data_IF_409916194293
#
_entry.id   IF_409916194293
#
_cell.length_a   1.000
_cell.length_b   1.000
_cell.length_c   1.000
_cell.angle_alpha   90.00
_cell.angle_beta   90.00
_cell.angle_gamma   90.00
#
_symmetry.space_group_name_H-M   'P 1'
#
loop_
_entity.id
_entity.type
_entity.pdbx_description
1 polymer ?
#
# COMPACT_ATOMS: atom_id res chain seq x y z
N UNK A 1 14.68 -33.03 6.11
CA UNK A 1 15.91 -33.34 7.21
C UNK A 1 16.17 -32.02 7.94
N UNK A 2 16.37 -32.39 9.06
CA UNK A 2 16.97 -31.31 10.50
C UNK A 2 17.78 -30.90 10.47
N UNK A 3 17.88 -29.51 10.65
CA UNK A 3 18.93 -28.52 10.71
C UNK A 3 20.66 -29.56 11.12
N UNK A 4 21.54 -29.36 11.09
CA UNK A 4 22.29 -28.19 9.30
C UNK A 4 21.93 -28.34 8.18
N UNK A 5 21.40 -30.00 7.68
CA UNK A 5 21.48 -30.72 6.26
C UNK A 5 20.72 -29.98 5.68
N UNK A 6 19.73 -29.12 6.25
CA UNK A 6 18.68 -28.31 5.18
C UNK A 6 18.93 -27.40 4.90
N UNK A 7 20.84 -26.74 4.74
CA UNK A 7 21.52 -25.45 4.48
C UNK A 7 21.81 -25.71 2.84
N UNK A 8 21.22 -26.10 1.84
CA UNK A 8 21.52 -26.15 0.86
C UNK A 8 20.07 -25.55 -0.74
N UNK A 9 21.30 -25.01 -1.59
CA UNK A 9 20.58 -24.81 -2.84
C UNK A 9 18.80 -25.34 -3.05
N UNK A 10 18.79 -26.38 -2.77
CA UNK A 10 17.44 -26.93 -3.38
C UNK A 10 16.85 -27.11 -2.15
N UNK A 11 16.98 -26.82 -1.08
CA UNK A 11 16.23 -26.82 0.11
C UNK A 11 16.23 -25.11 0.20
N UNK A 12 16.98 -24.48 -0.23
CA UNK A 12 16.56 -22.55 -0.75
C UNK A 12 15.68 -22.50 -1.67
N UNK A 13 15.47 -23.55 -2.74
CA UNK A 13 14.63 -22.94 -3.63
C UNK A 13 13.56 -24.09 -3.39
N UNK A 14 13.33 -25.20 -2.40
CA UNK A 14 12.61 -25.58 -1.90
C UNK A 14 11.58 -25.06 -0.86
N UNK A 15 12.34 -23.74 -0.07
CA UNK A 15 11.53 -23.16 0.57
C UNK A 15 10.98 -22.13 0.11
N UNK A 16 11.40 -21.36 -0.79
CA UNK A 16 11.03 -20.93 -2.21
C UNK A 16 9.64 -21.10 -2.95
N UNK A 17 9.37 -22.98 -2.67
CA UNK A 17 8.56 -23.38 -3.56
C UNK A 17 7.83 -24.11 -3.09
N UNK A 18 8.22 -25.36 -1.94
CA UNK A 18 7.88 -26.29 -1.38
C UNK A 18 7.25 -26.91 0.08
N UNK A 19 7.64 -26.08 1.14
CA UNK A 19 7.26 -25.44 2.77
C UNK A 19 5.67 -25.51 3.00
N UNK A 20 5.23 -25.03 1.53
CA UNK A 20 3.70 -24.61 2.10
C UNK A 20 2.79 -25.27 1.35
N UNK A 21 1.83 -25.42 1.81
CA UNK A 21 -0.22 -25.73 1.35
C UNK A 21 0.31 -26.33 0.19
N UNK A 22 0.11 -27.28 -0.91
CA UNK A 22 -0.13 -27.56 -2.41
C UNK A 22 -1.22 -27.43 -2.96
N UNK A 23 -1.36 -27.22 -4.10
CA UNK A 23 -2.73 -27.64 -4.89
C UNK A 23 -2.47 -28.34 -5.79
N UNK A 24 -3.25 -29.38 -6.12
CA UNK A 24 -3.33 -30.88 -7.03
C UNK A 24 -2.99 -30.38 -8.42
N UNK A 25 -3.40 -29.61 -8.89
CA UNK A 25 -3.24 -29.36 -9.84
C UNK A 25 -3.35 -27.58 -10.47
N UNK A 26 -2.89 -27.46 -11.23
CA UNK A 26 -3.42 -25.89 -12.06
C UNK A 26 -4.63 -25.94 -12.50
N UNK A 27 -5.37 -25.58 -12.03
CA UNK A 27 -6.30 -24.86 -13.38
C UNK A 27 -6.44 -23.41 -14.10
N UNK A 28 -6.13 -24.20 -15.59
CA UNK A 28 -5.67 -23.33 -16.65
C UNK A 28 -6.98 -22.46 -16.74
N UNK A 29 -8.21 -22.82 -16.49
CA UNK A 29 -9.21 -21.75 -16.64
C UNK A 29 -9.18 -20.26 -15.48
N UNK A 30 -8.91 -20.71 -14.33
CA UNK A 30 -8.55 -19.87 -13.21
C UNK A 30 -7.45 -18.95 -13.98
N UNK A 31 -6.61 -19.46 -14.42
CA UNK A 31 -5.41 -18.49 -14.95
C UNK A 31 -6.04 -17.49 -15.93
N UNK A 32 -6.60 -18.15 -16.99
CA UNK A 32 -6.44 -17.40 -18.13
C UNK A 32 -7.94 -16.18 -17.89
N UNK A 33 -8.77 -16.65 -16.77
CA UNK A 33 -9.18 -15.73 -15.91
C UNK A 33 -8.69 -14.14 -15.56
N UNK A 34 -7.96 -14.52 -15.14
CA UNK A 34 -7.02 -13.52 -13.63
C UNK A 34 -6.54 -13.05 -15.06
N UNK A 35 -6.11 -13.67 -15.70
CA UNK A 35 -5.11 -13.01 -16.49
C UNK A 35 -5.98 -11.85 -17.84
N UNK A 36 -7.12 -12.63 -17.93
CA UNK A 36 -8.04 -10.96 -19.18
C UNK A 36 -8.45 -10.20 -17.50
N UNK A 37 -8.54 -10.59 -16.53
CA UNK A 37 -9.22 -9.50 -15.34
C UNK A 37 -7.52 -8.74 -15.05
N UNK A 38 -6.61 -8.95 -15.12
CA UNK A 38 -5.11 -8.28 -15.27
C UNK A 38 -4.92 -7.63 -16.37
N UNK A 39 -4.60 -7.81 -17.43
CA UNK A 39 -5.24 -6.71 -18.60
C UNK A 39 -5.91 -6.07 -18.46
N UNK A 40 -7.07 -6.44 -18.51
CA UNK A 40 -8.11 -4.77 -18.56
C UNK A 40 -7.99 -4.10 -17.19
N UNK A 41 -7.49 -4.77 -16.36
CA UNK A 41 -7.35 -3.52 -15.08
C UNK A 41 -6.03 -2.57 -15.35
N UNK A 42 -5.02 -3.13 -15.98
CA UNK A 42 -3.80 -2.37 -16.24
C UNK A 42 -4.19 -1.40 -17.48
N UNK A 43 -4.87 -1.94 -18.62
CA UNK A 43 -5.73 -0.97 -19.12
C UNK A 43 -6.58 0.04 -19.09
N UNK A 44 -7.12 -0.21 -17.65
CA UNK A 44 -8.18 1.12 -17.29
C UNK A 44 -7.49 1.85 -16.13
N UNK A 45 -6.15 1.36 -15.21
CA UNK A 45 -5.31 2.22 -14.97
C UNK A 45 -4.99 3.07 -15.29
N UNK A 46 -4.00 2.81 -16.46
CA UNK A 46 -3.80 3.19 -18.17
C UNK A 46 -4.58 4.72 -18.40
N UNK A 47 -5.33 4.11 -18.92
CA UNK A 47 -6.46 5.05 -19.22
C UNK A 47 -7.18 6.22 -18.10
N UNK A 48 -7.24 6.22 -16.96
CA UNK A 48 -7.21 6.78 -16.01
C UNK A 48 -6.25 7.54 -15.48
N UNK A 49 -4.83 7.34 -15.57
CA UNK A 49 -3.68 8.08 -15.50
C UNK A 49 -3.81 8.59 -16.49
N UNK A 50 -3.74 8.92 -17.83
CA UNK A 50 -3.52 9.70 -19.09
C UNK A 50 -5.10 10.61 -19.26
N UNK A 51 -6.41 9.93 -18.90
CA UNK A 51 -7.27 10.98 -19.13
C UNK A 51 -7.60 11.98 -18.12
N UNK A 52 -6.73 11.33 -16.69
CA UNK A 52 -7.41 12.14 -15.28
C UNK A 52 -6.24 12.72 -14.58
N UNK A 53 -5.44 11.96 -14.43
CA UNK A 53 -4.34 11.92 -12.97
C UNK A 53 -3.52 13.16 -13.73
N UNK A 54 -2.89 12.52 -15.08
CA UNK A 54 -1.85 13.48 -15.81
C UNK A 54 -2.54 14.76 -16.04
N UNK A 55 -3.50 15.66 -16.66
CA UNK A 55 -3.90 16.50 -16.74
C UNK A 55 -4.64 17.72 -15.64
N UNK A 56 -5.10 16.73 -14.43
CA UNK A 56 -5.40 16.97 -12.94
C UNK A 56 -3.87 17.50 -12.54
N UNK A 57 -2.93 17.07 -12.47
CA UNK A 57 -1.59 16.96 -11.98
C UNK A 57 -0.86 18.18 -12.36
N UNK A 58 -0.61 18.40 -14.00
CA UNK A 58 -0.63 19.41 -14.72
C UNK A 58 -0.92 20.70 -14.61
N UNK A 59 -2.16 20.57 -14.47
CA UNK A 59 -3.23 21.76 -14.21
C UNK A 59 -2.99 22.31 -12.74
N UNK A 60 -2.38 21.44 -11.46
CA UNK A 60 -1.99 21.46 -10.34
C UNK A 60 -0.69 22.50 -10.30
N UNK A 61 0.26 22.83 -11.10
CA UNK A 61 1.29 23.26 -10.56
C UNK A 61 1.65 24.76 -10.61
N UNK A 62 1.02 25.20 -11.95
CA UNK A 62 0.49 26.72 -11.32
C UNK A 62 -0.01 27.37 -10.16
N UNK A 63 -1.41 26.85 -9.72
CA UNK A 63 -1.88 27.23 -8.49
C UNK A 63 -0.72 27.02 -6.90
N UNK A 64 -0.14 25.66 -7.64
CA UNK A 64 1.05 25.58 -6.25
C UNK A 64 2.27 26.33 -6.03
N UNK A 65 2.57 26.84 -7.38
CA UNK A 65 3.49 28.29 -7.60
C UNK A 65 2.98 29.55 -6.98
N UNK A 66 2.24 29.73 -7.72
CA UNK A 66 1.01 31.04 -7.10
C UNK A 66 0.74 31.18 -5.13
N UNK A 67 0.98 30.29 -4.97
CA UNK A 67 0.05 29.66 -3.73
C UNK A 67 -1.77 30.10 -3.05
N UNK A 68 -2.23 29.68 -4.38
CA UNK A 68 -3.23 29.58 -4.00
C UNK A 68 -4.27 28.41 -4.06
N UNK A 69 -4.40 28.73 -2.21
CA UNK A 69 -4.81 27.76 -1.61
C UNK A 69 -5.95 26.92 -1.93
N UNK A 70 -6.98 28.10 -2.12
CA UNK A 70 -8.43 27.57 -2.85
C UNK A 70 -8.62 26.50 -3.63
N UNK A 71 -7.87 27.04 -5.09
CA UNK A 71 -7.62 25.97 -6.54
C UNK A 71 -6.65 24.87 -5.79
N UNK A 72 -5.59 24.88 -4.72
CA UNK A 72 -5.08 23.39 -4.78
C UNK A 72 -5.70 22.79 -4.11
N UNK A 73 -6.55 22.90 -3.03
CA UNK A 73 -7.70 22.10 -2.65
C UNK A 73 -8.53 21.87 -3.84
N UNK A 74 -9.28 22.59 -4.37
CA UNK A 74 -10.35 22.07 -5.44
C UNK A 74 -9.49 21.47 -6.55
N UNK A 75 -7.92 20.94 -6.96
CA UNK A 75 -7.39 20.30 -7.78
C UNK A 75 -6.97 19.30 -7.34
N UNK A 76 -6.72 18.80 -5.47
CA UNK A 76 -6.45 18.27 -4.42
C UNK A 76 -7.80 17.40 -4.80
N UNK A 77 -9.21 17.69 -4.69
CA UNK A 77 -10.39 16.79 -4.54
C UNK A 77 -10.87 16.47 -5.93
N UNK A 78 -10.00 17.08 -7.03
CA UNK A 78 -10.85 16.52 -8.42
C UNK A 78 -9.70 15.23 -8.69
N UNK A 79 -8.42 15.28 -8.51
CA UNK A 79 -7.66 14.32 -8.25
C UNK A 79 -8.21 13.17 -7.29
N UNK A 80 -8.23 13.24 -6.05
CA UNK A 80 -8.26 12.46 -5.13
C UNK A 80 -9.55 11.10 -5.57
N UNK A 81 -10.51 11.61 -6.45
CA UNK A 81 -11.48 10.72 -7.21
C UNK A 81 -10.57 10.08 -7.94
N UNK A 82 -10.04 10.32 -9.05
CA UNK A 82 -8.79 9.73 -9.67
C UNK A 82 -7.77 8.70 -8.98
N UNK A 83 -6.90 9.37 -8.13
CA UNK A 83 -6.46 8.34 -6.93
C UNK A 83 -6.96 7.04 -6.66
N UNK A 84 -8.38 7.29 -6.35
CA UNK A 84 -8.95 5.96 -5.54
C UNK A 84 -8.87 5.25 -6.33
N UNK A 85 -9.71 5.59 -7.61
CA UNK A 85 -9.70 4.42 -8.54
C UNK A 85 -8.50 3.87 -9.14
N UNK A 86 -7.80 4.49 -9.33
CA UNK A 86 -6.39 4.08 -9.83
C UNK A 86 -5.93 2.96 -8.57
N UNK A 87 -6.05 3.41 -7.79
CA UNK A 87 -5.25 2.74 -6.03
C UNK A 87 -6.24 1.34 -5.84
N UNK A 88 -7.25 1.66 -6.06
CA UNK A 88 -8.06 0.29 -6.07
C UNK A 88 -8.26 -0.69 -7.30
N UNK A 89 -8.09 -0.14 -8.29
CA UNK A 89 -7.97 -0.94 -9.29
C UNK A 89 -5.78 -1.76 -9.47
N UNK A 90 -5.22 -0.69 -9.03
CA UNK A 90 -3.42 -1.48 -8.70
C UNK A 90 -3.45 -2.71 -7.32
N UNK A 91 -4.40 -2.21 -6.55
CA UNK A 91 -4.59 -3.47 -5.43
C UNK A 91 -5.32 -4.63 -6.40
N UNK A 92 -6.39 -4.84 -6.54
CA UNK A 92 -6.71 -5.32 -7.34
C UNK A 92 -6.19 -6.15 -8.39
N UNK A 93 -5.25 -5.47 -9.65
CA UNK A 93 -4.56 -6.08 -10.23
C UNK A 93 -3.33 -6.98 -9.46
N UNK A 94 -2.73 -6.39 -8.46
CA UNK A 94 -1.38 -6.69 -7.76
C UNK A 94 -2.12 -8.17 -7.03
N UNK A 95 -2.50 -7.76 -5.80
CA UNK A 95 -2.78 -8.45 -4.59
C UNK A 95 -4.01 -9.67 -5.26
N UNK A 96 -5.18 -9.25 -6.31
CA UNK A 96 -5.96 -10.46 -6.48
C UNK A 96 -5.94 -11.16 -7.83
N UNK A 97 -5.50 -10.29 -8.98
CA UNK A 97 -4.96 -10.93 -9.89
C UNK A 97 -3.19 -11.06 -9.93
N UNK A 98 -2.65 -10.63 -10.07
CA UNK A 98 -1.06 -10.87 -10.12
C UNK A 98 -0.88 -12.15 -8.87
N UNK A 99 -0.49 -11.82 -8.32
CA UNK A 99 -0.25 -12.86 -7.12
C UNK A 99 -1.52 -14.51 -6.95
N UNK A 100 -2.59 -14.09 -7.65
CA UNK A 100 -3.19 -15.14 -7.76
C UNK A 100 -2.99 -16.41 -8.80
N UNK A 101 -2.31 -15.45 -10.07
CA UNK A 101 -1.85 -16.28 -11.05
C UNK A 101 -0.55 -16.62 -10.70
N UNK A 102 0.30 -16.11 -9.61
CA UNK A 102 1.57 -16.39 -9.33
C UNK A 102 1.56 -17.90 -8.61
N UNK A 103 0.33 -17.24 -7.30
CA UNK A 103 0.06 -18.54 -6.16
C UNK A 103 -0.43 -20.17 -7.33
N UNK A 104 -1.44 -19.81 -8.27
CA UNK A 104 -2.19 -20.69 -9.30
C UNK A 104 -0.75 -21.66 -10.12
N UNK A 105 -0.02 -20.68 -10.59
CA UNK A 105 1.33 -21.07 -11.46
C UNK A 105 2.13 -22.07 -10.61
N UNK A 106 2.79 -21.73 -9.37
CA UNK A 106 3.34 -22.21 -8.37
C UNK A 106 2.71 -23.32 -7.54
N UNK A 107 1.32 -23.88 -7.66
CA UNK A 107 0.22 -24.19 -7.13
C UNK A 107 0.51 -24.20 -5.87
N UNK A 108 0.79 -22.98 -5.31
CA UNK A 108 0.68 -22.15 -3.56
C UNK A 108 -0.39 -22.15 -3.39
N UNK A 109 -1.16 -23.07 -2.05
CA UNK A 109 -2.58 -23.05 -1.47
C UNK A 109 -2.82 -21.98 -1.09
N UNK A 110 -2.20 -21.32 0.02
CA UNK A 110 -2.26 -19.89 1.09
C UNK A 110 -2.39 -19.34 0.45
N UNK A 111 -3.61 -18.64 0.17
CA UNK A 111 -4.15 -17.50 -1.19
C UNK A 111 -4.17 -16.28 -0.11
N UNK A 112 -3.99 -16.30 1.29
CA UNK A 112 -4.77 -15.24 1.56
C UNK A 112 -3.72 -14.10 1.65
N UNK A 113 -3.62 -13.12 0.61
CA UNK A 113 -2.40 -12.39 0.56
C UNK A 113 -3.51 -10.95 1.07
N UNK A 114 -4.50 -10.86 1.50
CA UNK A 114 -5.93 -9.92 1.95
C UNK A 114 -6.82 -10.65 2.40
N UNK A 115 -7.18 -9.71 3.91
CA UNK A 115 -8.37 -9.47 4.21
C UNK A 115 -9.51 -8.31 3.70
N UNK A 116 -10.73 -8.47 4.71
CA UNK A 116 -12.02 -7.19 3.97
C UNK A 116 -11.59 -5.88 4.54
N UNK A 117 -10.23 -5.36 4.24
CA UNK A 117 -10.00 -4.44 4.96
C UNK A 117 -10.87 -2.78 4.49
N UNK A 118 -11.55 -2.92 3.41
CA UNK A 118 -12.78 -2.00 3.37
C UNK A 118 -13.47 -1.66 4.33
N UNK A 119 -13.62 -3.33 5.21
CA UNK A 119 -14.93 -3.15 6.21
C UNK A 119 -14.03 -3.03 7.51
N UNK A 120 -12.47 -1.94 7.69
CA UNK A 120 -12.08 -1.83 8.82
C UNK A 120 -12.41 -0.96 9.77
N UNK A 121 -12.61 -1.07 11.20
CA UNK A 121 -13.46 -0.10 11.83
C UNK A 121 -12.42 0.94 12.62
N UNK A 122 -11.08 0.54 12.29
CA UNK A 122 -10.20 1.57 12.71
C UNK A 122 -8.84 1.33 11.83
N UNK A 123 -8.08 2.22 11.60
CA UNK A 123 -6.90 2.51 11.02
C UNK A 123 -5.62 1.49 11.01
N UNK A 124 -5.65 1.03 12.41
CA UNK A 124 -4.39 0.04 12.81
C UNK A 124 -5.43 -1.44 11.92
N UNK A 125 -6.83 -1.86 12.50
CA UNK A 125 -7.08 -3.11 11.68
C UNK A 125 -6.78 -3.11 9.60
N UNK A 126 -7.44 -2.01 9.00
CA UNK A 126 -6.54 -1.67 7.87
C UNK A 126 -4.97 -2.36 7.94
N UNK A 127 -4.39 -1.38 8.11
CA UNK A 127 -2.95 -1.72 8.51
C UNK A 127 -2.88 -3.07 8.32
N UNK A 128 -3.39 -3.71 9.26
CA UNK A 128 -3.22 -5.48 9.38
C UNK A 128 -3.79 -6.49 8.04
N UNK A 129 -4.54 -5.97 7.44
CA UNK A 129 -5.63 -6.59 7.13
C UNK A 129 -5.23 -6.49 5.06
N UNK A 130 -4.54 -5.27 4.62
CA UNK A 130 -4.48 -5.18 3.39
C UNK A 130 -3.36 -5.68 2.92
N UNK A 131 -2.27 -6.21 3.52
CA UNK A 131 -1.39 -7.01 2.70
C UNK A 131 -0.45 -7.59 3.70
N UNK A 132 -1.39 -8.85 3.89
CA UNK A 132 -0.72 -9.71 4.71
C UNK A 132 0.73 -10.18 4.64
N UNK A 133 1.20 -10.46 3.38
CA UNK A 133 2.58 -10.81 3.31
C UNK A 133 3.29 -10.18 3.91
N UNK A 134 3.03 -8.88 3.74
CA UNK A 134 4.21 -7.57 4.60
C UNK A 134 3.78 -7.49 5.86
N UNK A 135 2.93 -8.00 6.54
CA UNK A 135 2.16 -7.31 7.93
C UNK A 135 2.60 -8.63 8.77
N UNK A 136 2.67 -9.76 8.12
CA UNK A 136 2.77 -11.05 8.54
C UNK A 136 4.51 -11.00 8.57
N UNK A 137 5.24 -10.74 7.77
CA UNK A 137 6.93 -10.49 7.91
C UNK A 137 7.42 -9.88 9.27
N UNK A 138 7.10 -8.62 9.01
CA UNK A 138 7.16 -7.19 9.55
C UNK A 138 6.84 -7.97 11.25
N UNK A 139 5.51 -8.22 11.66
CA UNK A 139 4.69 -9.15 12.69
C UNK A 139 5.90 -10.25 13.37
N UNK A 140 6.15 -10.55 12.69
CA UNK A 140 7.55 -12.22 13.41
C UNK A 140 9.14 -11.74 12.82
N UNK A 141 9.26 -10.59 12.18
CA UNK A 141 10.81 -10.78 11.93
C UNK A 141 11.20 -9.13 12.45
N UNK A 142 10.18 -8.42 12.97
CA UNK A 142 10.50 -6.70 14.16
C UNK A 142 9.86 -7.05 15.05
N UNK A 143 8.01 -7.03 15.18
CA UNK A 143 7.59 -6.84 16.57
C UNK A 143 7.62 -7.78 17.36
N UNK A 144 7.35 -9.00 16.71
CA UNK A 144 7.47 -10.54 17.85
C UNK A 144 8.76 -10.21 18.80
N UNK A 145 10.06 -10.18 18.27
CA UNK A 145 11.35 -10.48 18.69
C UNK A 145 11.78 -9.16 19.33
N UNK A 146 11.01 -7.82 19.12
CA UNK A 146 11.51 -6.50 20.09
C UNK A 146 10.31 -6.62 21.45
N UNK A 147 9.27 -7.08 21.61
CA UNK A 147 8.48 -7.50 22.42
C UNK A 147 8.76 -9.20 23.18
N UNK A 148 9.76 -10.12 22.80
CA UNK A 148 10.74 -11.03 23.34
C UNK A 148 11.19 -10.33 24.58
N UNK A 149 11.71 -9.09 23.81
CA UNK A 149 13.22 -8.40 24.79
C UNK A 149 12.28 -7.47 25.66
N UNK A 150 11.26 -7.45 26.07
CA UNK A 150 10.55 -6.15 27.02
C UNK A 150 10.34 -5.05 27.06
N UNK A 151 10.29 -5.21 25.68
CA UNK A 151 10.23 -3.45 24.99
C UNK A 151 8.19 -2.85 25.02
N UNK A 152 7.57 -1.94 25.16
CA UNK A 152 6.49 -1.87 25.07
C UNK A 152 5.70 -2.31 23.44
N UNK A 153 4.52 -2.29 23.40
CA UNK A 153 3.88 -2.52 22.27
C UNK A 153 3.72 -1.19 21.34
N UNK A 154 3.44 -0.27 22.36
CA UNK A 154 3.57 0.98 21.30
C UNK A 154 4.95 1.33 21.16
N UNK A 155 5.89 1.48 21.64
CA UNK A 155 7.23 1.34 21.09
C UNK A 155 7.77 0.47 20.11
N UNK A 156 6.98 -1.05 19.98
CA UNK A 156 7.16 -2.02 19.18
C UNK A 156 6.81 -1.48 17.79
N UNK A 157 5.81 -0.96 17.73
CA UNK A 157 4.24 -0.35 16.76
C UNK A 157 5.27 0.99 15.87
N UNK A 158 6.10 1.78 17.03
CA UNK A 158 6.61 2.87 16.03
C UNK A 158 7.52 2.37 15.43
N UNK A 159 8.50 1.77 15.79
CA UNK A 159 9.57 1.00 15.22
C UNK A 159 8.87 0.30 13.86
N UNK A 160 8.17 -0.41 14.09
CA UNK A 160 7.38 -0.98 13.01
C UNK A 160 7.40 -0.04 11.82
N UNK A 161 6.61 0.69 12.15
CA UNK A 161 6.50 2.06 11.33
C UNK A 161 7.45 3.25 10.55
N UNK A 162 8.17 3.29 11.54
CA UNK A 162 9.60 3.86 11.19
C UNK A 162 10.24 3.06 10.08
N UNK A 163 10.39 1.94 10.31
CA UNK A 163 10.79 1.16 9.15
C UNK A 163 10.10 1.01 8.21
N UNK A 164 9.00 0.70 8.19
CA UNK A 164 8.15 0.47 6.80
C UNK A 164 8.11 2.34 6.15
N UNK A 165 8.33 3.35 7.37
CA UNK A 165 8.42 4.47 6.62
C UNK A 165 9.11 5.09 5.90
N UNK A 166 10.42 4.48 6.37
CA UNK A 166 11.89 4.63 5.14
C UNK A 166 11.56 3.51 3.57
N UNK A 167 11.11 2.31 4.37
CA UNK A 167 10.96 1.68 2.94
C UNK A 167 9.87 1.99 2.11
N UNK A 168 9.14 2.71 2.37
CA UNK A 168 8.00 3.54 1.66
C UNK A 168 8.63 5.02 0.84
N UNK A 169 9.51 5.80 1.43
CA UNK A 169 10.44 6.55 1.14
C UNK A 169 11.12 6.13 -0.07
N UNK A 170 11.73 5.26 -0.15
CA UNK A 170 12.54 4.44 -1.15
C UNK A 170 11.60 4.16 -2.32
N UNK A 171 10.80 2.93 -1.98
CA UNK A 171 9.91 2.99 -3.03
C UNK A 171 9.44 3.44 -3.89
N UNK A 172 9.21 5.16 -3.24
CA UNK A 172 8.23 6.31 -4.20
C UNK A 172 9.85 7.40 -4.60
N UNK A 173 10.46 7.35 -3.82
CA UNK A 173 11.82 8.44 -4.11
C UNK A 173 12.78 7.84 -5.03
N UNK A 174 13.33 6.94 -5.02
CA UNK A 174 13.79 6.12 -6.15
C UNK A 174 13.55 6.47 -7.59
N UNK A 175 12.57 5.59 -7.90
CA UNK A 175 11.84 5.71 -9.15
C UNK A 175 11.57 7.29 -10.10
N UNK A 176 10.66 8.32 -8.67
CA UNK A 176 10.52 9.39 -8.79
C UNK A 176 12.06 9.97 -9.26
N UNK A 177 13.25 9.80 -8.86
CA UNK A 177 14.20 10.32 -8.89
C UNK A 177 14.40 11.51 -7.67
N UNK A 178 12.94 11.74 -6.54
CA UNK A 178 13.34 13.06 -5.92
C UNK A 178 12.58 12.07 -4.17
N UNK A 179 13.65 11.83 -3.66
CA UNK A 179 14.06 11.76 -2.21
C UNK A 179 13.53 13.36 -1.16
N UNK A 180 12.12 13.60 -1.16
CA UNK A 180 11.90 14.57 -0.13
C UNK A 180 10.77 14.23 1.32
N UNK A 181 10.62 13.16 1.73
CA UNK A 181 10.44 12.59 2.95
C UNK A 181 8.78 12.75 2.60
N UNK A 182 8.32 13.13 1.41
CA UNK A 182 6.49 13.11 2.35
C UNK A 182 6.27 11.87 2.03
N UNK A 183 6.61 10.64 1.61
CA UNK A 183 5.96 9.48 1.99
C UNK A 183 6.45 8.93 3.64
N UNK A 184 7.91 9.27 3.57
CA UNK A 184 7.88 9.16 4.85
C UNK A 184 7.29 9.25 6.39
N UNK A 185 6.97 11.02 5.75
CA UNK A 185 5.96 11.78 6.68
C UNK A 185 4.58 11.07 6.83
N UNK A 186 3.92 10.83 5.56
CA UNK A 186 2.87 10.75 5.27
C UNK A 186 2.58 9.74 6.26
N UNK A 187 3.55 8.21 6.21
CA UNK A 187 3.33 7.14 7.00
C UNK A 187 3.63 7.45 8.53
N UNK A 188 4.35 8.21 8.97
CA UNK A 188 4.47 8.54 10.15
C UNK A 188 3.09 9.12 11.25
N UNK A 189 2.23 10.11 10.17
CA UNK A 189 1.29 10.87 10.67
C UNK A 189 0.11 9.72 10.52
N UNK A 190 0.02 8.42 9.96
CA UNK A 190 -1.10 7.17 10.05
C UNK A 190 -0.47 6.80 11.73
N UNK A 191 0.27 7.21 12.33
CA UNK A 191 0.66 6.68 13.86
C UNK A 191 -0.15 7.37 14.87
N UNK A 192 -0.33 8.50 15.15
CA UNK A 192 -1.68 9.32 15.72
C UNK A 192 -2.67 9.24 15.12
N UNK A 193 -3.23 9.11 13.75
CA UNK A 193 -4.26 8.48 13.30
C UNK A 193 -5.34 7.24 13.59
N UNK A 194 -3.92 6.47 13.92
CA UNK A 194 -4.50 4.84 14.68
C UNK A 194 -4.65 5.02 16.00
N UNK A 195 -3.65 6.14 17.01
CA UNK A 195 -4.24 5.70 17.95
C UNK A 195 -5.47 6.57 18.03
N UNK A 196 -6.09 7.77 17.70
CA UNK A 196 -7.17 8.42 17.55
C UNK A 196 -8.40 7.34 17.12
N UNK A 197 -8.52 6.57 16.23
CA UNK A 197 -8.99 5.70 16.08
C UNK A 197 -9.60 4.16 16.51
N UNK A 198 -8.21 3.93 16.74
CA UNK A 198 -8.30 2.90 18.27
C UNK A 198 -9.28 3.38 19.49
N UNK A 199 -8.70 4.66 19.78
CA UNK A 199 -9.73 5.23 20.94
C UNK A 199 -10.85 5.46 20.86
N UNK A 200 -11.23 5.79 19.34
CA UNK A 200 -13.08 5.72 19.11
C UNK A 200 -13.81 4.49 19.14
N UNK A 201 -12.43 3.27 18.74
CA UNK A 201 -13.05 2.05 18.43
C UNK A 201 -13.44 1.55 19.73
N UNK A 202 -12.66 2.45 21.14
CA UNK A 202 -12.61 1.23 22.47
C UNK A 202 -13.77 2.23 23.35
N UNK A 203 -13.90 3.73 22.75
CA UNK A 203 -15.42 4.05 23.26
C UNK A 203 -16.43 4.04 23.09
N UNK A 204 -16.54 3.96 21.56
CA UNK A 204 -17.58 3.17 20.75
C UNK A 204 -17.59 2.02 20.20
N UNK A 205 -17.33 1.22 20.17
CA UNK A 205 -17.69 -0.62 19.80
C UNK A 205 -18.50 -0.71 17.84
N UNK A 206 -19.96 -0.13 18.67
CA UNK A 206 -20.37 -0.14 17.15
C UNK A 206 -20.32 0.70 16.40
N UNK A 207 -19.54 1.74 16.44
CA UNK A 207 -19.51 2.86 15.63
C UNK A 207 -18.28 2.59 14.27
N UNK A 208 -19.60 3.24 13.19
CA UNK A 208 -18.52 3.23 11.77
C UNK A 208 -17.66 4.47 11.97
N UNK A 209 -17.56 5.17 12.86
CA UNK A 209 -16.82 6.43 12.61
C UNK A 209 -15.23 6.76 12.32
N UNK A 210 -14.98 5.82 12.82
CA UNK A 210 -13.48 4.88 12.48
C UNK A 210 -12.82 4.69 11.39
N UNK A 211 -13.99 3.90 10.63
CA UNK A 211 -14.03 3.47 8.79
C UNK A 211 -14.34 4.36 8.25
N UNK A 212 -15.18 5.64 8.52
CA UNK A 212 -15.56 6.68 7.55
C UNK A 212 -13.81 8.09 8.02
N UNK A 213 -13.42 8.01 8.72
CA UNK A 213 -12.01 8.98 8.93
C UNK A 213 -11.24 8.02 8.09
N UNK A 214 -10.95 6.57 8.15
CA UNK A 214 -9.96 5.92 7.36
C UNK A 214 -9.99 6.62 5.94
N UNK A 215 -11.58 6.24 5.02
CA UNK A 215 -11.90 6.64 4.03
C UNK A 215 -11.26 8.15 3.59
N UNK A 216 -12.26 8.77 4.50
CA UNK A 216 -11.54 10.16 4.02
C UNK A 216 -10.49 10.34 4.37
N UNK A 217 -9.47 10.06 5.17
CA UNK A 217 -7.72 10.53 5.22
C UNK A 217 -6.94 9.49 3.87
N UNK A 218 -7.77 8.45 3.80
CA UNK A 218 -7.41 7.69 2.40
C UNK A 218 -7.49 8.31 1.43
N UNK A 219 -8.59 9.03 0.48
CA UNK A 219 -9.10 9.37 -0.17
C UNK A 219 -8.49 10.95 -0.52
N UNK A 220 -8.61 11.47 0.57
CA UNK A 220 -8.29 13.11 0.35
C UNK A 220 -6.91 13.45 0.91
N UNK A 221 -6.45 12.63 1.67
CA UNK A 221 -5.13 13.55 2.17
C UNK A 221 -4.16 12.41 1.95
N UNK A 222 -4.03 10.98 1.68
CA UNK A 222 -3.33 10.49 1.83
C UNK A 222 -2.29 10.24 0.52
N UNK A 223 -2.88 9.54 -0.62
CA UNK A 223 -2.34 9.14 -1.71
C UNK A 223 -2.72 10.82 -2.80
N UNK A 224 -3.34 11.30 -3.08
CA UNK A 224 -3.44 12.44 -4.02
C UNK A 224 -2.59 13.38 -3.65
N UNK A 225 -2.11 13.89 -2.23
CA UNK A 225 -2.08 14.57 -1.79
C UNK A 225 0.11 14.32 -2.01
N UNK A 226 0.22 12.84 -2.04
CA UNK A 226 1.61 12.36 -1.97
C UNK A 226 1.61 12.73 -3.66
N UNK A 227 1.16 12.20 -4.73
CA UNK A 227 1.19 12.38 -5.80
C UNK A 227 1.37 13.70 -6.28
N UNK A 228 0.77 14.59 -5.59
CA UNK A 228 1.01 16.01 -5.98
C UNK A 228 2.19 16.38 -5.19
N UNK A 229 2.65 16.29 -4.57
CA UNK A 229 3.88 16.60 -3.90
C UNK A 229 5.20 16.22 -4.33
N UNK A 230 5.22 15.16 -4.72
CA UNK A 230 5.98 14.19 -5.42
C UNK A 230 6.30 14.87 -7.02
N UNK A 231 5.30 15.11 -7.57
CA UNK A 231 5.51 15.38 -9.20
C UNK A 231 5.55 16.73 -9.02
N UNK A 232 5.36 17.82 -8.19
CA UNK A 232 5.75 18.87 -7.67
C UNK A 232 7.14 18.88 -7.49
N UNK A 233 7.64 18.20 -6.78
CA UNK A 233 9.24 17.90 -7.14
C UNK A 233 10.26 17.34 -7.85
N UNK A 234 9.57 16.36 -8.13
CA UNK A 234 10.24 16.43 -9.83
C UNK A 234 10.35 17.12 -11.01
N UNK A 235 9.01 18.26 -11.22
CA UNK A 235 8.79 19.19 -11.89
C UNK A 235 9.76 20.76 -12.06
N UNK A 236 9.94 20.87 -10.57
CA UNK A 236 10.59 21.81 -10.36
C UNK A 236 12.32 21.09 -10.39
N UNK A 237 12.62 19.57 -10.36
CA UNK A 237 13.73 19.19 -10.51
C UNK A 237 14.30 19.74 -11.88
N UNK A 238 13.36 19.05 -12.83
CA UNK A 238 13.91 18.73 -14.45
C UNK A 238 13.62 20.46 -15.00
N UNK A 239 13.30 21.68 -13.98
CA UNK A 239 13.54 22.87 -14.64
C UNK A 239 12.82 23.04 -15.88
N UNK A 240 11.68 22.88 -15.56
CA UNK A 240 10.16 23.47 -16.72
C UNK A 240 9.86 24.56 -16.16
N UNK A 241 10.78 25.21 -15.41
CA UNK A 241 10.62 26.68 -14.84
C UNK A 241 11.82 27.68 -15.83
N UNK A 242 11.89 27.92 -16.53
CA UNK A 242 12.53 29.08 -17.46
C UNK A 242 11.89 29.86 -17.83
#
# INVERSE_FOLDING_TARGET
>A
MGYPDNINVKNFIDFICLEYPRTDRVRKGYVLRRVVELISSLLMIHFLLEQYATPTVQNSLKPMVEKNVPMIIERLLKLSLSSLYIWLLMFYSFFHCYLGIFAELTRFGDREFYLDWWNARDVGTYWRQWNIPVHSWLKRHMYLPLRRRGISGIMCQIVVFLVSSLLHEIAVGIPTHVIQGWAFMGMIIQIPLIMITDMIQRIRPESHLGNYIFWMSFVILGQPMCVLLYYRGWYVKNELIN
#
